data_IF_324221747878
#
_entry.id   IF_324221747878
#
_cell.length_a   1.000
_cell.length_b   1.000
_cell.length_c   1.000
_cell.angle_alpha   90.00
_cell.angle_beta   90.00
_cell.angle_gamma   90.00
#
_symmetry.space_group_name_H-M   'P 1'
#
loop_
_entity.id
_entity.type
_entity.pdbx_description
1 polymer ?
#
# COMPACT_ATOMS: atom_id res chain seq x y z
N UNK A 1 -14.73 39.70 18.37
CA UNK A 1 -14.66 39.02 19.25
C UNK A 1 -14.06 37.48 18.69
N UNK A 2 -12.59 37.62 18.65
CA UNK A 2 -11.76 36.73 17.89
C UNK A 2 -11.80 35.06 19.06
N UNK A 3 -12.68 33.96 18.67
CA UNK A 3 -12.60 32.86 19.45
C UNK A 3 -10.71 32.17 18.97
N UNK A 4 -10.17 31.78 19.80
CA UNK A 4 -9.07 31.63 19.63
C UNK A 4 -9.29 29.96 19.88
N UNK A 5 -8.89 29.31 18.84
CA UNK A 5 -8.56 28.08 18.56
C UNK A 5 -7.86 27.80 19.84
N UNK A 6 -8.20 26.84 20.31
CA UNK A 6 -7.85 26.08 21.50
C UNK A 6 -6.91 24.93 20.41
N UNK A 7 -5.17 25.45 20.85
CA UNK A 7 -4.32 24.44 19.87
C UNK A 7 -3.72 23.25 20.91
N UNK A 8 -4.59 22.48 21.04
CA UNK A 8 -4.10 21.79 22.43
C UNK A 8 -3.43 20.38 21.13
N UNK A 9 -2.00 20.14 21.52
CA UNK A 9 -1.10 20.10 20.99
C UNK A 9 -0.90 18.23 22.14
N UNK A 10 -2.01 17.34 20.90
CA UNK A 10 -2.15 16.06 21.39
C UNK A 10 -0.56 15.39 21.43
N UNK A 11 0.62 15.54 22.00
CA UNK A 11 1.46 14.61 22.09
C UNK A 11 1.31 13.47 21.91
N UNK A 12 1.60 12.78 20.90
CA UNK A 12 1.16 11.32 20.37
C UNK A 12 2.38 10.41 21.57
N UNK A 13 1.52 9.48 22.01
CA UNK A 13 1.89 8.39 22.74
C UNK A 13 3.06 7.61 22.36
N UNK A 14 4.02 6.71 22.87
CA UNK A 14 5.30 6.09 22.45
C UNK A 14 4.64 5.15 21.38
N UNK A 15 3.98 4.17 21.53
CA UNK A 15 2.63 3.30 20.97
C UNK A 15 2.30 3.40 19.83
N UNK A 16 2.00 5.12 19.94
CA UNK A 16 0.71 5.55 18.59
C UNK A 16 2.10 6.26 17.61
N UNK A 17 3.60 6.40 18.03
CA UNK A 17 4.71 6.80 17.09
C UNK A 17 5.31 5.17 16.71
N UNK A 18 5.52 4.02 17.34
CA UNK A 18 5.48 2.84 16.59
C UNK A 18 4.60 2.26 15.60
N UNK A 19 2.88 2.77 15.95
CA UNK A 19 2.36 2.27 14.65
C UNK A 19 2.28 2.87 13.49
N UNK A 20 2.68 4.14 13.97
CA UNK A 20 2.92 5.14 12.50
C UNK A 20 4.06 4.74 11.81
N UNK A 21 5.13 4.37 12.93
CA UNK A 21 6.50 3.85 12.28
C UNK A 21 6.20 2.74 11.14
N UNK A 22 5.68 1.88 11.93
CA UNK A 22 5.57 0.76 10.94
C UNK A 22 4.20 0.83 9.72
N UNK A 23 3.52 1.51 9.96
CA UNK A 23 2.33 1.73 8.79
C UNK A 23 2.96 2.44 7.91
N UNK A 24 4.52 3.28 7.89
CA UNK A 24 4.81 4.50 6.72
C UNK A 24 5.88 3.88 6.21
N UNK A 25 6.26 2.51 6.89
CA UNK A 25 7.44 2.00 6.46
C UNK A 25 6.70 0.74 5.61
N UNK A 26 5.46 0.31 5.45
CA UNK A 26 4.92 -0.34 4.94
C UNK A 26 4.19 0.13 3.76
N UNK A 27 3.86 1.58 4.44
CA UNK A 27 3.35 2.46 2.04
C UNK A 27 4.64 2.50 2.04
N UNK A 28 5.80 2.49 2.25
CA UNK A 28 7.51 3.15 1.56
C UNK A 28 7.89 1.85 0.92
N UNK A 29 7.64 0.73 1.37
CA UNK A 29 8.01 -0.56 0.73
C UNK A 29 6.73 -0.70 -0.53
N UNK A 30 5.63 -0.26 -0.18
CA UNK A 30 4.86 -1.00 -1.36
C UNK A 30 5.27 -0.10 -3.10
N UNK A 31 5.34 1.22 -1.86
CA UNK A 31 5.75 2.67 -3.52
C UNK A 31 6.94 1.93 -3.61
N UNK A 32 8.34 1.87 -3.14
CA UNK A 32 9.41 1.47 -3.73
C UNK A 32 8.99 0.16 -4.64
N UNK A 33 7.94 -0.33 -4.69
CA UNK A 33 7.99 -2.24 -5.33
C UNK A 33 7.30 -1.50 -6.69
N UNK A 34 6.70 -0.77 -6.28
CA UNK A 34 5.35 -0.37 -7.67
C UNK A 34 6.40 0.49 -8.42
N UNK A 35 7.45 1.16 -8.04
CA UNK A 35 8.57 2.06 -8.76
C UNK A 35 9.17 1.43 -9.65
N UNK A 36 9.85 0.30 -8.61
CA UNK A 36 11.16 -0.17 -9.29
C UNK A 36 10.42 -1.48 -10.22
N UNK A 37 9.58 -2.66 -10.08
CA UNK A 37 8.83 -3.55 -10.93
C UNK A 37 8.84 -3.42 -11.95
N UNK A 38 8.48 -1.66 -12.63
CA UNK A 38 9.03 -1.68 -14.63
C UNK A 38 11.05 -1.62 -14.91
N UNK A 39 11.24 -1.44 -13.53
CA UNK A 39 13.05 -1.29 -14.17
C UNK A 39 13.73 -2.51 -13.83
N UNK A 40 13.16 -3.75 -13.04
CA UNK A 40 13.35 -4.88 -12.82
C UNK A 40 12.51 -6.20 -13.19
N UNK A 41 11.80 -5.64 -13.69
CA UNK A 41 10.80 -7.04 -14.33
C UNK A 41 11.08 -7.71 -15.65
N UNK A 42 11.77 -6.63 -17.01
CA UNK A 42 11.79 -6.78 -18.23
C UNK A 42 13.53 -7.52 -17.85
N UNK A 43 14.70 -7.09 -17.10
CA UNK A 43 15.52 -8.02 -16.95
C UNK A 43 15.41 -9.31 -16.50
N UNK A 44 14.58 -8.90 -15.57
CA UNK A 44 14.32 -10.31 -14.82
C UNK A 44 13.84 -11.41 -15.69
N UNK A 45 12.52 -11.36 -16.73
CA UNK A 45 12.37 -12.39 -17.43
C UNK A 45 12.87 -12.86 -18.18
N UNK A 46 14.44 -11.46 -18.58
CA UNK A 46 15.14 -12.10 -19.55
C UNK A 46 16.47 -13.34 -19.13
N UNK A 47 16.74 -12.95 -18.15
CA UNK A 47 17.48 -13.96 -17.40
C UNK A 47 16.95 -15.03 -16.74
N UNK A 48 16.07 -15.14 -15.92
CA UNK A 48 15.51 -16.09 -15.23
C UNK A 48 14.65 -16.78 -16.61
N UNK A 49 13.66 -16.81 -17.07
CA UNK A 49 12.94 -17.19 -17.86
C UNK A 49 13.23 -17.46 -19.88
N UNK A 50 14.52 -16.67 -19.63
CA UNK A 50 14.91 -16.69 -20.83
C UNK A 50 14.20 -15.74 -22.25
N UNK A 51 12.85 -15.48 -21.81
CA UNK A 51 12.17 -14.49 -22.41
C UNK A 51 12.67 -13.45 -23.75
N UNK A 52 12.48 -13.37 -24.79
CA UNK A 52 12.87 -12.05 -25.86
C UNK A 52 12.16 -11.12 -25.48
N UNK A 53 11.98 -10.00 -25.35
CA UNK A 53 10.93 -8.51 -25.32
C UNK A 53 10.71 -8.46 -26.80
N UNK A 54 8.91 -8.26 -27.36
CA UNK A 54 8.82 -8.42 -28.59
C UNK A 54 7.71 -9.96 -28.60
N UNK A 55 8.23 -11.00 -27.81
CA UNK A 55 7.05 -12.18 -28.02
C UNK A 55 6.22 -12.01 -26.97
N UNK A 56 4.94 -12.49 -27.22
CA UNK A 56 3.76 -12.93 -26.92
C UNK A 56 4.10 -13.17 -25.67
N UNK A 57 4.56 -14.22 -25.37
CA UNK A 57 4.63 -14.70 -24.06
C UNK A 57 5.48 -13.32 -23.11
N UNK A 58 6.37 -12.97 -23.17
CA UNK A 58 6.78 -11.69 -22.59
C UNK A 58 5.99 -10.80 -21.92
N UNK A 59 5.03 -10.06 -23.12
CA UNK A 59 4.05 -9.88 -22.60
C UNK A 59 3.06 -10.18 -22.13
N UNK A 60 3.02 -11.71 -21.85
CA UNK A 60 2.08 -12.08 -21.05
C UNK A 60 2.33 -11.69 -19.58
N UNK A 61 3.76 -12.15 -19.34
CA UNK A 61 4.02 -12.39 -18.32
C UNK A 61 4.69 -11.13 -17.57
N UNK A 62 5.39 -10.02 -18.01
CA UNK A 62 5.43 -8.72 -18.09
C UNK A 62 3.93 -8.15 -17.12
N UNK A 63 2.76 -8.33 -17.96
CA UNK A 63 1.56 -7.73 -17.49
C UNK A 63 1.21 -8.64 -16.67
N UNK A 64 0.80 -9.97 -16.16
CA UNK A 64 0.59 -10.13 -14.88
C UNK A 64 1.36 -9.77 -13.75
N UNK A 65 2.64 -10.05 -13.62
CA UNK A 65 4.20 -9.23 -12.70
C UNK A 65 3.59 -7.65 -12.86
N UNK A 66 3.46 -6.85 -13.83
CA UNK A 66 2.88 -5.58 -13.16
C UNK A 66 1.58 -5.82 -12.35
N UNK A 67 0.55 -5.72 -12.98
CA UNK A 67 -0.82 -5.61 -12.74
C UNK A 67 -1.42 -6.72 -11.82
N UNK A 68 -0.74 -7.98 -11.61
CA UNK A 68 -1.37 -8.76 -10.76
C UNK A 68 -1.59 -7.99 -9.65
N UNK A 69 -0.07 -7.79 -8.77
CA UNK A 69 0.01 -7.22 -7.67
C UNK A 69 -0.95 -5.89 -7.83
N UNK A 70 -0.91 -5.09 -8.34
CA UNK A 70 -1.32 -3.70 -8.27
C UNK A 70 -2.58 -3.71 -7.92
N UNK A 71 -3.27 -4.70 -8.39
CA UNK A 71 -5.24 -5.12 -8.24
C UNK A 71 -4.87 -5.68 -7.01
N UNK A 72 -3.96 -6.80 -6.46
CA UNK A 72 -4.63 -7.12 -5.03
C UNK A 72 -4.18 -6.18 -3.99
N UNK A 73 -3.29 -5.20 -4.00
CA UNK A 73 -3.00 -4.31 -3.07
C UNK A 73 -4.11 -3.14 -3.28
N UNK A 74 -4.71 -2.87 -4.57
CA UNK A 74 -5.94 -2.01 -4.50
C UNK A 74 -7.39 -2.64 -3.81
N UNK A 75 -7.44 -4.07 -3.93
CA UNK A 75 -8.43 -5.14 -3.39
C UNK A 75 -7.81 -5.30 -1.78
N UNK A 76 -6.90 -5.35 -1.36
CA UNK A 76 -6.71 -5.44 0.25
C UNK A 76 -6.71 -3.90 0.31
N UNK A 77 -6.30 -2.49 0.12
CA UNK A 77 -6.75 -1.32 -0.08
C UNK A 77 -8.08 -1.10 0.45
N UNK A 78 -9.09 -1.56 -0.52
CA UNK A 78 -10.64 -1.29 -0.27
C UNK A 78 -10.96 -1.97 1.13
N UNK A 79 -10.88 -3.26 1.20
CA UNK A 79 -10.83 -4.55 2.23
C UNK A 79 -10.85 -3.79 3.27
N UNK A 80 -9.27 -3.35 3.43
CA UNK A 80 -9.04 -2.37 4.71
C UNK A 80 -9.47 -1.60 5.19
N UNK A 81 -9.90 -0.58 4.32
CA UNK A 81 -10.56 0.83 4.61
C UNK A 81 -11.79 0.54 5.08
N UNK A 82 -12.60 -0.78 4.70
CA UNK A 82 -14.02 -1.04 4.91
C UNK A 82 -13.90 -1.85 5.96
N UNK A 83 -13.10 -2.65 6.44
CA UNK A 83 -12.61 -2.90 7.49
C UNK A 83 -12.34 -1.94 9.15
N UNK A 84 -12.05 -0.97 8.42
CA UNK A 84 -11.26 0.34 9.50
C UNK A 84 -13.16 0.73 9.60
N UNK A 85 -13.68 1.37 8.82
CA UNK A 85 -15.14 2.02 8.76
C UNK A 85 -15.92 0.61 9.29
N UNK A 86 -16.32 -0.70 9.16
CA UNK A 86 -16.77 -1.52 10.02
C UNK A 86 -16.85 -1.86 11.60
N UNK A 87 -15.39 -1.80 12.19
CA UNK A 87 -15.00 -1.86 12.78
C UNK A 87 -15.15 -0.88 14.44
N UNK A 88 -15.25 0.47 13.62
CA UNK A 88 -15.33 1.61 14.21
C UNK A 88 -16.36 2.66 13.80
N UNK A 89 -17.75 2.24 13.98
CA UNK A 89 -18.66 3.04 14.96
C UNK A 89 -19.60 2.85 15.69
N UNK A 90 -20.03 1.78 15.85
CA UNK A 90 -20.96 1.44 16.72
C UNK A 90 -21.40 0.44 18.43
N UNK A 91 -19.83 0.46 18.68
CA UNK A 91 -19.52 -0.47 19.54
C UNK A 91 -19.33 -0.36 21.18
N UNK A 92 -19.34 1.44 20.62
CA UNK A 92 -19.39 2.26 22.01
C UNK A 92 -20.56 3.07 22.29
N UNK A 93 -21.67 2.55 21.62
CA UNK A 93 -22.99 4.03 22.13
C UNK A 93 -24.06 2.90 22.74
N UNK A 94 -23.24 1.30 23.22
CA UNK A 94 -24.46 0.68 23.94
C UNK A 94 -24.14 -0.01 25.44
N UNK A 95 -22.62 0.44 25.30
CA UNK A 95 -22.40 -0.42 26.77
C UNK A 95 -22.15 1.59 27.96
#
# INVERSE_FOLDING_TARGET
MTAAASDRTFRLTPVQWVICGVATLGFAFDTYVLLMAPLVVGPALGKLAGLRPGTAEFNRWFGLLFYVPALAGGAFGLIGGYLTDLLGRRRILVW
#
